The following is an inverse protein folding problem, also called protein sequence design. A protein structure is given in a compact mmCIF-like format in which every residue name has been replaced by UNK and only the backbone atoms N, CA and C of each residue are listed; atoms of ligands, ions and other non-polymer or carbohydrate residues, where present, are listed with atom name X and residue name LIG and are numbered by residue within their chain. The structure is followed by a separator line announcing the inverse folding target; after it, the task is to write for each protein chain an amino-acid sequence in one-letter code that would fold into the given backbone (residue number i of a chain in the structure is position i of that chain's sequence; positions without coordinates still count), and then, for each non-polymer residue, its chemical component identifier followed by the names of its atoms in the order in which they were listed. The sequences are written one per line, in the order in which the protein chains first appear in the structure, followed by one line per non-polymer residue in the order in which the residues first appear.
data_IF_704911955328
#
_entry.id   IF_704911955328
#
_cell.length_a   1.000
_cell.length_b   1.000
_cell.length_c   1.000
_cell.angle_alpha   90.00
_cell.angle_beta   90.00
_cell.angle_gamma   90.00
#
_symmetry.space_group_name_H-M   'P 1'
#
loop_
_entity.id
_entity.type
_entity.pdbx_description
1 polymer ?
#
# COMPACT_ATOMS: atom_id res chain seq x y z
N UNK A 1 -5.14 13.93 2.14
CA UNK A 1 -5.28 12.73 1.03
C UNK A 1 -6.06 11.37 2.11
N UNK A 2 -6.77 11.24 1.61
CA UNK A 2 -7.50 9.52 1.52
C UNK A 2 -6.78 8.83 0.45
N UNK A 3 -5.80 8.00 0.70
CA UNK A 3 -5.19 6.98 0.29
C UNK A 3 -5.76 5.66 0.98
N UNK A 4 -6.69 5.59 -1.20
CA UNK A 4 -6.50 3.79 -1.34
C UNK A 4 -5.69 3.15 -0.33
N UNK A 5 -6.20 2.39 0.43
CA UNK A 5 -5.20 1.01 1.42
C UNK A 5 -5.98 -0.12 0.70
N UNK A 6 -4.37 -0.79 0.67
CA UNK A 6 -4.51 -2.12 -0.19
C UNK A 6 -5.23 -3.53 0.88
N UNK A 7 -6.46 -3.79 0.58
CA UNK A 7 -6.85 -5.18 1.01
C UNK A 7 -5.69 -6.13 1.72
N UNK A 8 -5.82 -7.10 2.66
CA UNK A 8 -5.33 -8.06 2.67
C UNK A 8 -4.71 -9.51 2.18
N UNK A 9 -6.10 -9.52 1.46
CA UNK A 9 -6.55 -10.78 0.06
C UNK A 9 -6.98 -9.90 -0.80
N UNK A 10 -6.46 -8.92 -1.41
CA UNK A 10 -6.43 -8.29 -2.90
C UNK A 10 -4.88 -8.57 -2.97
N UNK A 11 -5.41 -8.97 -4.77
CA UNK A 11 -4.27 -8.79 -5.53
C UNK A 11 -3.34 -7.61 -6.16
N UNK A 12 -2.44 -7.49 -6.07
CA UNK A 12 -1.72 -6.57 -6.91
C UNK A 12 -2.54 -5.71 -8.08
N UNK A 13 -2.29 -6.36 -8.95
CA UNK A 13 -3.36 -5.79 -9.79
C UNK A 13 -4.79 -5.51 -10.13
N UNK A 14 -5.37 -6.24 -9.00
CA UNK A 14 -6.74 -5.54 -8.45
C UNK A 14 -6.91 -4.45 -7.67
N UNK A 15 -5.57 -4.44 -6.81
CA UNK A 15 -5.41 -3.34 -6.09
C UNK A 15 -5.03 -1.70 -6.87
N UNK A 16 -3.79 -1.52 -8.02
CA UNK A 16 -3.54 -1.31 -8.84
C UNK A 16 -4.91 -0.64 -9.93
N UNK A 17 -5.83 -1.78 -10.25
CA UNK A 17 -6.81 -1.44 -11.23
C UNK A 17 -7.29 -0.20 -10.35
N UNK A 18 -7.99 -0.52 -9.31
CA UNK A 18 -8.63 0.35 -8.31
C UNK A 18 -8.14 1.81 -7.95
N UNK A 19 -7.26 1.40 -7.92
CA UNK A 19 -6.08 2.80 -7.43
C UNK A 19 -5.76 3.79 -8.86
N UNK A 20 -6.09 3.02 -9.79
CA UNK A 20 -5.71 3.89 -10.86
C UNK A 20 -6.83 4.72 -11.39
N UNK A 21 -8.15 4.07 -11.22
CA UNK A 21 -9.43 4.12 -11.90
C UNK A 21 -9.93 5.06 -10.64
N UNK A 22 -9.43 4.81 -9.51
CA UNK A 22 -10.31 6.29 -8.34
C UNK A 22 -10.36 7.66 -8.72
N UNK A 23 -11.60 7.97 -8.52
CA UNK A 23 -11.79 9.62 -8.91
C UNK A 23 -11.19 10.63 -8.40
N UNK A 24 -10.45 9.87 -6.33
CA UNK A 24 -10.41 11.26 -6.06
C UNK A 24 -8.43 11.22 -6.89
N UNK A 25 -8.23 9.72 -6.55
CA UNK A 25 -6.46 9.91 -7.71
C UNK A 25 -6.54 10.49 -8.80
N UNK A 26 -7.54 10.53 -9.55
CA UNK A 26 -7.44 11.15 -10.59
C UNK A 26 -7.43 12.86 -10.47
N UNK A 27 -8.00 13.05 -9.25
CA UNK A 27 -8.05 14.59 -9.42
C UNK A 27 -7.06 15.27 -8.40
N UNK A 28 -6.31 14.65 -7.86
CA UNK A 28 -5.60 15.03 -6.99
C UNK A 28 -3.79 14.88 -7.57
N UNK A 29 -4.08 13.27 -8.57
CA UNK A 29 -3.21 13.37 -9.44
C UNK A 29 -3.32 12.98 -10.88
N UNK A 30 -3.47 13.70 -11.54
CA UNK A 30 -3.88 13.75 -12.84
C UNK A 30 -2.57 13.29 -13.79
N UNK A 31 -2.18 13.59 -13.66
CA UNK A 31 -0.49 12.86 -14.28
C UNK A 31 -0.69 11.51 -13.86
N UNK A 32 -0.76 10.63 -15.10
CA UNK A 32 -0.45 9.03 -14.41
C UNK A 32 0.49 8.81 -14.06
N UNK A 33 1.87 9.51 -14.20
CA UNK A 33 3.22 8.85 -13.88
C UNK A 33 3.34 9.06 -11.98
N UNK A 34 2.63 9.86 -12.19
CA UNK A 34 2.46 10.23 -10.41
C UNK A 34 1.20 9.80 -9.77
N UNK A 35 0.36 9.60 -10.51
CA UNK A 35 -0.62 8.30 -9.95
C UNK A 35 0.14 6.98 -9.72
N UNK A 36 0.36 6.69 -10.74
CA UNK A 36 1.50 5.28 -10.83
C UNK A 36 2.37 5.01 -9.78
N UNK A 37 3.10 5.82 -9.37
CA UNK A 37 4.05 6.02 -8.62
C UNK A 37 3.49 6.03 -6.74
N UNK A 38 2.32 6.44 -6.50
CA UNK A 38 1.81 6.48 -5.54
C UNK A 38 0.75 5.64 -4.76
N UNK A 39 0.09 4.83 -6.28
CA UNK A 39 -0.49 3.74 -6.04
C UNK A 39 0.47 2.41 -5.76
N UNK A 40 2.06 2.11 -6.75
CA UNK A 40 2.74 1.41 -6.22
C UNK A 40 3.13 1.72 -4.22
N UNK A 41 3.63 2.82 -4.10
CA UNK A 41 3.93 3.53 -3.10
C UNK A 41 2.80 2.95 -1.76
N UNK A 42 2.28 3.20 -2.32
CA UNK A 42 0.88 2.01 -1.18
C UNK A 42 0.42 0.97 -1.56
N UNK A 43 0.80 0.24 -2.25
CA UNK A 43 0.99 -1.14 -2.03
C UNK A 43 1.88 -1.40 -1.32
N UNK A 44 3.14 -1.31 -1.58
CA UNK A 44 4.59 -1.33 -0.89
C UNK A 44 3.89 -1.21 0.83
N UNK A 45 3.71 0.05 1.03
CA UNK A 45 3.03 0.43 2.31
C UNK A 45 1.82 -0.53 3.09
N UNK A 46 0.96 -0.80 2.52
CA UNK A 46 0.38 -1.91 2.81
C UNK A 46 1.16 -3.26 3.09
N UNK A 47 2.01 -4.12 2.39
CA UNK A 47 2.64 -5.26 2.20
C UNK A 47 3.98 -5.34 3.65
N UNK A 48 4.45 -3.84 3.38
CA UNK A 48 5.62 -3.89 5.02
C UNK A 48 4.74 -3.54 6.35
N UNK A 49 3.75 -2.88 6.27
CA UNK A 49 3.08 -2.95 7.62
C UNK A 49 2.63 -4.47 8.13
N UNK A 50 2.91 -5.83 7.44
CA UNK A 50 2.96 -6.92 7.59
C UNK A 50 4.33 -7.54 8.17
N UNK A 51 5.67 -6.80 7.64
CA UNK A 51 6.57 -7.14 7.82
C UNK A 51 6.84 -6.74 9.61
N UNK A 52 6.57 -5.51 9.39
CA UNK A 52 7.08 -4.73 10.88
C UNK A 52 6.27 -5.63 12.31
N UNK A 53 5.26 -5.97 12.36
CA UNK A 53 4.38 -6.59 13.07
C UNK A 53 5.15 -8.25 13.18
N UNK A 54 5.73 -8.60 12.34
CA UNK A 54 6.20 -10.17 12.61
C UNK A 54 7.53 -9.57 13.02
N UNK A 55 8.53 -9.01 12.67
CA UNK A 55 9.80 -8.95 13.31
C UNK A 55 9.68 -8.11 14.26
N UNK A 56 8.46 -7.54 14.85
CA UNK A 56 8.94 -6.78 16.50
C UNK A 56 8.35 -8.06 17.31
N UNK A 57 7.39 -9.16 17.10
CA UNK A 57 7.48 -10.06 17.86
C UNK A 57 8.95 -10.76 18.05
N UNK A 58 9.59 -11.55 17.06
CA UNK A 58 10.30 -12.45 16.93
C UNK A 58 11.41 -11.17 18.03
N UNK A 59 11.58 -10.37 17.82
CA UNK A 59 12.92 -9.67 18.74
C UNK A 59 12.91 -9.59 20.52
N UNK A 60 11.35 -9.96 20.93
CA UNK A 60 11.26 -9.98 22.13
C UNK A 60 11.49 -10.99 23.13
N UNK A 61 11.84 -12.17 22.19
CA UNK A 61 11.85 -13.71 22.55
C UNK A 61 13.19 -14.03 22.48
N UNK A 62 14.52 -13.26 22.86
CA UNK A 62 15.18 -14.25 22.51
C UNK A 62 16.48 -13.21 23.73
N UNK A 63 16.13 -11.83 24.66
CA UNK A 63 16.35 -11.35 26.03
C UNK A 63 16.65 -11.96 27.35
N UNK A 64 17.10 -13.33 27.50
CA UNK A 64 17.33 -14.05 28.26
C UNK A 64 18.70 -13.60 29.43
#
# INVERSE_FOLDING_TARGET
MPLVTPNDTEGKDDFMSRCMGDGTMSSEFPAQEQRAAVCHSQWQRGKKRKVITAVTKARRKGKI
#
